data_IF_911422924370
#
_entry.id   IF_911422924370
#
_cell.length_a   1.000
_cell.length_b   1.000
_cell.length_c   1.000
_cell.angle_alpha   90.00
_cell.angle_beta   90.00
_cell.angle_gamma   90.00
#
_symmetry.space_group_name_H-M   'P 1'
#
loop_
_entity.id
_entity.type
_entity.pdbx_description
1 polymer ?
#
# COMPACT_ATOMS: atom_id res chain seq x y z
N UNK A 1 -6.85 -1.64 16.72
CA UNK A 1 -6.42 -1.18 15.78
C UNK A 1 -6.48 -2.33 14.75
N UNK A 2 -7.59 -2.36 13.57
CA UNK A 2 -7.68 -3.01 12.61
C UNK A 2 -7.24 -2.43 11.23
N UNK A 3 -6.47 -3.48 10.24
CA UNK A 3 -6.18 -2.57 9.52
C UNK A 3 -6.44 -3.72 8.02
N UNK A 4 -7.27 -3.33 7.17
CA UNK A 4 -7.17 -4.05 5.57
C UNK A 4 -6.39 -3.44 4.57
N UNK A 5 -5.27 -4.12 4.26
CA UNK A 5 -3.91 -3.79 3.56
C UNK A 5 -4.20 -4.04 2.29
N UNK A 6 -4.20 -3.35 1.15
CA UNK A 6 -4.40 -3.95 -0.65
C UNK A 6 -3.04 -3.01 -0.99
N UNK A 7 -2.21 -4.01 -1.38
CA UNK A 7 -1.16 -3.39 -2.44
C UNK A 7 -1.53 -3.50 -3.61
N UNK A 8 -0.55 -3.10 -4.46
CA UNK A 8 -0.93 -2.74 -5.98
C UNK A 8 0.29 -4.66 -6.55
N UNK A 9 1.49 -4.38 -5.92
CA UNK A 9 2.35 -5.44 -6.58
C UNK A 9 2.01 -7.24 -5.76
N UNK A 10 2.51 -7.84 -6.48
CA UNK A 10 2.60 -9.20 -5.38
C UNK A 10 4.07 -9.56 -4.62
N UNK A 11 4.90 -8.99 -4.99
CA UNK A 11 6.11 -9.59 -5.17
C UNK A 11 6.72 -8.63 -3.70
N UNK A 12 7.66 -7.93 -4.26
CA UNK A 12 7.54 -6.70 -3.10
C UNK A 12 7.09 -5.97 -2.08
N UNK A 13 5.91 -5.70 -2.01
CA UNK A 13 4.94 -5.02 -1.25
C UNK A 13 4.77 -6.12 -0.40
N UNK A 14 4.65 -7.82 -0.77
CA UNK A 14 4.34 -8.28 -0.46
C UNK A 14 5.25 -8.88 0.85
N UNK A 15 6.32 -8.50 0.85
CA UNK A 15 7.80 -9.12 1.63
C UNK A 15 7.72 -7.62 2.84
N UNK A 16 7.94 -6.06 1.96
CA UNK A 16 8.30 -5.44 2.33
C UNK A 16 7.35 -4.38 3.36
N UNK A 17 5.88 -4.52 3.31
CA UNK A 17 4.87 -4.21 4.04
C UNK A 17 5.14 -4.96 5.61
N UNK A 18 5.25 -5.92 5.42
CA UNK A 18 5.07 -6.72 6.44
C UNK A 18 6.39 -6.38 8.21
N UNK A 19 7.72 -6.26 6.99
CA UNK A 19 8.83 -6.15 7.23
C UNK A 19 9.01 -4.56 8.28
N UNK A 20 8.30 -3.09 7.30
CA UNK A 20 7.74 -2.25 7.66
C UNK A 20 6.94 -1.94 8.80
N UNK A 21 5.84 -2.64 9.02
CA UNK A 21 4.86 -2.14 10.01
C UNK A 21 5.26 -3.34 11.13
N UNK A 22 6.34 -3.96 10.97
CA UNK A 22 6.88 -4.41 12.37
C UNK A 22 8.09 -3.21 12.76
N UNK A 23 8.36 -2.83 11.87
CA UNK A 23 9.29 -1.86 12.55
C UNK A 23 8.53 -0.45 12.93
N UNK A 24 8.02 -0.24 12.06
CA UNK A 24 7.46 1.17 12.59
C UNK A 24 6.13 0.94 13.67
N UNK A 25 5.37 -0.19 13.53
CA UNK A 25 4.23 -0.68 14.46
C UNK A 25 3.77 -2.29 14.52
N UNK A 26 5.64 -2.35 15.81
CA UNK A 26 5.41 -3.49 16.27
C UNK A 26 4.17 -4.06 17.21
N UNK A 27 3.18 -3.35 17.53
CA UNK A 27 1.81 -3.91 17.86
C UNK A 27 1.32 -4.69 17.31
N UNK A 28 1.65 -4.25 15.86
CA UNK A 28 0.50 -4.97 14.83
C UNK A 28 0.82 -5.88 14.34
N UNK A 29 -0.02 -7.00 14.69
CA UNK A 29 0.03 -8.54 14.43
C UNK A 29 -0.34 -8.97 12.99
N UNK A 30 0.11 -9.21 11.69
CA UNK A 30 0.14 -9.50 10.74
C UNK A 30 -1.50 -11.36 10.79
N UNK A 31 -2.23 -11.22 10.54
CA UNK A 31 -3.15 -12.34 10.17
C UNK A 31 -3.11 -12.75 9.02
N UNK A 32 -3.23 -14.32 8.80
CA UNK A 32 -3.83 -14.71 7.24
C UNK A 32 -4.84 -14.54 6.73
N UNK A 33 -5.80 -14.33 6.85
CA UNK A 33 -6.94 -14.24 6.93
C UNK A 33 -8.17 -13.30 7.20
N UNK A 34 -8.60 -12.19 6.72
CA UNK A 34 -9.43 -11.01 6.67
C UNK A 34 -9.94 -11.21 7.77
N UNK A 35 -10.92 -12.82 8.01
CA UNK A 35 -11.85 -12.98 9.18
C UNK A 35 -11.20 -13.14 10.40
N UNK A 36 -10.08 -13.64 10.54
CA UNK A 36 -9.16 -13.55 11.75
C UNK A 36 -8.81 -12.86 12.73
N UNK A 37 -9.24 -11.54 12.41
CA UNK A 37 -9.16 -10.15 13.23
C UNK A 37 -9.56 -10.27 14.31
N UNK A 38 -9.57 -10.29 15.91
CA UNK A 38 -9.42 -10.30 17.16
C UNK A 38 -9.91 -8.83 17.55
N UNK A 39 -10.99 -8.41 18.80
CA UNK A 39 -11.88 -7.62 19.48
C UNK A 39 -10.61 -7.39 19.85
N UNK A 40 -10.32 -5.84 20.47
CA UNK A 40 -9.10 -5.64 21.18
C UNK A 40 -7.65 -5.81 20.66
N UNK A 41 -7.58 -6.26 19.54
CA UNK A 41 -5.88 -6.45 19.17
C UNK A 41 -5.45 -5.20 18.28
N UNK A 42 -4.22 -5.16 17.84
CA UNK A 42 -3.99 -4.11 16.72
C UNK A 42 -3.84 -5.29 15.98
N UNK A 43 -4.14 -5.73 14.31
CA UNK A 43 -3.91 -6.21 13.45
C UNK A 43 -4.23 -6.15 12.13
N UNK A 44 -3.50 -6.58 11.17
CA UNK A 44 -3.72 -6.51 9.47
C UNK A 44 -3.87 -7.46 8.50
N UNK A 45 -4.29 -7.52 8.40
CA UNK A 45 -4.31 -8.31 6.55
C UNK A 45 -3.89 -7.62 5.54
N UNK A 46 -3.29 -8.15 5.30
CA UNK A 46 -2.52 -7.88 3.73
C UNK A 46 -2.68 -8.87 2.34
N UNK A 47 -2.84 -8.13 1.40
CA UNK A 47 -3.88 -8.70 0.24
C UNK A 47 -3.12 -7.64 -0.84
N UNK A 48 -2.52 -8.97 -2.24
CA UNK A 48 -2.15 -8.42 -3.34
C UNK A 48 -3.40 -8.28 -4.15
N UNK A 49 -3.14 -7.28 -4.95
CA UNK A 49 -4.39 -6.89 -5.96
C UNK A 49 -3.58 -7.59 -7.31
N UNK A 50 -2.27 -7.72 -7.71
CA UNK A 50 -1.85 -8.07 -8.87
C UNK A 50 -1.74 -7.09 -10.27
N UNK A 51 -1.63 -5.86 -9.42
CA UNK A 51 -1.46 -4.42 -10.51
C UNK A 51 -2.78 -3.69 -10.91
N UNK A 52 -2.79 -3.11 -11.54
CA UNK A 52 -4.07 -1.93 -12.29
C UNK A 52 -4.45 -2.73 -13.62
N UNK A 53 -5.78 -2.61 -14.22
CA UNK A 53 -7.00 -2.27 -13.33
C UNK A 53 -7.32 -3.31 -11.87
N UNK A 54 -7.20 -4.23 -11.91
CA UNK A 54 -7.63 -5.59 -11.08
C UNK A 54 -7.75 -5.07 -9.49
N UNK A 55 -6.82 -3.95 -9.07
CA UNK A 55 -6.41 -3.17 -7.66
C UNK A 55 -8.03 -2.65 -7.48
N UNK A 56 -8.64 -2.05 -7.99
CA UNK A 56 -10.02 -1.30 -8.16
C UNK A 56 -11.00 -2.30 -7.67
N UNK A 57 -11.06 -3.28 -8.80
CA UNK A 57 -12.30 -4.78 -7.69
C UNK A 57 -12.05 -5.26 -6.91
N UNK A 58 -10.85 -5.29 -6.73
CA UNK A 58 -9.94 -6.11 -4.93
C UNK A 58 -10.43 -5.27 -3.89
N UNK A 59 -10.33 -3.70 -4.14
CA UNK A 59 -10.76 -2.82 -3.27
C UNK A 59 -12.38 -2.54 -3.10
N UNK A 60 -12.91 -3.18 -3.76
CA UNK A 60 -14.60 -3.06 -4.41
C UNK A 60 -14.61 -4.35 -3.18
N UNK A 61 -14.46 -5.57 -3.40
CA UNK A 61 -14.41 -6.28 -2.39
C UNK A 61 -14.06 -6.27 -1.21
N UNK A 62 -12.69 -6.16 -0.76
CA UNK A 62 -12.57 -5.69 0.08
C UNK A 62 -13.81 -4.86 1.13
N UNK A 63 -14.29 -4.30 0.75
CA UNK A 63 -15.66 -3.11 0.78
C UNK A 63 -16.61 -4.20 1.48
N UNK A 64 -16.64 -5.05 0.77
CA UNK A 64 -18.03 -6.16 1.07
C UNK A 64 -17.58 -6.84 2.19
N UNK A 65 -16.19 -7.57 2.15
CA UNK A 65 -15.95 -8.30 3.18
C UNK A 65 -15.50 -7.32 4.71
N UNK A 66 -14.78 -6.28 4.63
CA UNK A 66 -15.10 -5.23 6.02
C UNK A 66 -16.60 -4.98 6.44
N UNK A 67 -17.67 -5.21 5.43
CA UNK A 67 -19.32 -4.81 5.99
C UNK A 67 -19.40 -5.92 6.72
N UNK A 68 -19.34 -7.32 6.38
CA UNK A 68 -19.87 -8.01 6.36
C UNK A 68 -19.32 -8.35 7.87
N UNK A 69 -17.47 -8.51 8.19
CA UNK A 69 -17.14 -8.81 9.08
C UNK A 69 -17.42 -7.23 10.06
N UNK A 70 -17.50 -6.41 10.40
CA UNK A 70 -17.96 -5.72 10.97
C UNK A 70 -19.40 -5.52 11.22
N UNK A 71 -20.34 -6.42 11.04
CA UNK A 71 -21.57 -6.40 11.13
C UNK A 71 -21.82 -7.84 11.93
N UNK A 72 -21.06 -8.87 11.59
CA UNK A 72 -21.60 -10.05 12.20
C UNK A 72 -20.46 -10.39 13.21
N UNK A 73 -19.33 -9.41 13.65
CA UNK A 73 -18.22 -9.93 14.54
C UNK A 73 -17.97 -8.60 15.20
N UNK A 74 -17.79 -9.09 16.69
CA UNK A 74 -17.36 -8.02 17.91
C UNK A 74 -15.90 -7.12 17.22
N UNK A 75 -14.47 -7.99 16.48
CA UNK A 75 -13.10 -7.41 16.10
C UNK A 75 -14.13 -6.31 15.05
N UNK A 76 -13.63 -5.42 14.59
CA UNK A 76 -14.14 -4.47 13.53
C UNK A 76 -12.63 -4.01 12.93
N UNK A 77 -12.73 -3.51 11.65
CA UNK A 77 -11.81 -3.15 10.67
C UNK A 77 -11.87 -1.89 11.09
N UNK A 78 -10.99 -0.61 11.27
CA UNK A 78 -10.91 0.48 11.13
C UNK A 78 -10.00 1.50 9.83
N UNK A 79 -9.44 0.57 9.25
CA UNK A 79 -9.20 0.77 8.09
C UNK A 79 -8.95 0.07 6.91
N UNK A 80 -9.60 0.71 6.05
CA UNK A 80 -9.14 0.17 4.17
C UNK A 80 -7.79 0.70 4.01
N UNK A 81 -6.81 0.19 3.79
CA UNK A 81 -5.56 0.81 3.27
C UNK A 81 -5.51 0.66 2.02
N UNK A 82 -5.43 1.48 0.84
CA UNK A 82 -5.00 0.95 -0.62
C UNK A 82 -3.75 1.85 -1.13
N UNK A 83 -2.65 0.55 -1.39
CA UNK A 83 -1.07 1.12 -1.81
C UNK A 83 -1.23 0.82 -3.18
N UNK A 84 -0.48 2.00 -3.75
CA UNK A 84 -0.70 1.88 -5.49
C UNK A 84 -0.02 3.21 -6.07
N UNK A 85 1.05 2.43 -6.76
CA UNK A 85 1.89 3.03 -7.72
C UNK A 85 1.08 3.95 -9.20
N UNK A 86 1.25 5.38 -8.70
CA UNK A 86 0.56 5.92 -9.08
C UNK A 86 1.33 7.38 -10.84
N UNK A 87 2.59 6.45 -10.90
CA UNK A 87 3.34 7.08 -12.00
C UNK A 87 2.69 8.49 -12.72
N UNK A 88 2.25 8.28 -13.97
CA UNK A 88 1.82 9.41 -14.41
C UNK A 88 0.47 9.85 -13.89
N UNK A 89 -0.34 9.38 -13.13
CA UNK A 89 -1.93 9.31 -12.79
C UNK A 89 -1.99 10.78 -11.53
N UNK A 90 -3.22 11.19 -11.70
CA UNK A 90 -3.60 11.70 -10.36
C UNK A 90 -4.08 10.77 -9.30
N UNK A 91 -4.46 11.41 -7.70
CA UNK A 91 -4.92 10.77 -6.91
C UNK A 91 -6.36 11.04 -6.90
N UNK A 92 -6.68 11.92 -7.71
CA UNK A 92 -8.18 12.03 -8.05
C UNK A 92 -9.18 11.43 -9.04
N UNK A 93 -7.79 10.69 -10.13
CA UNK A 93 -7.80 9.86 -10.62
C UNK A 93 -8.56 8.33 -10.25
N UNK A 94 -6.96 7.82 -9.31
CA UNK A 94 -7.50 6.75 -8.42
C UNK A 94 -8.63 6.56 -7.83
N UNK A 95 -9.13 7.72 -6.77
CA UNK A 95 -10.35 8.26 -6.34
C UNK A 95 -11.51 7.82 -6.99
N UNK A 96 -11.49 8.79 -8.08
CA UNK A 96 -12.77 8.56 -9.42
C UNK A 96 -12.80 6.74 -9.76
N UNK A 97 -11.96 5.94 -9.89
CA UNK A 97 -11.86 4.87 -10.18
C UNK A 97 -12.24 3.77 -9.38
N UNK A 98 -12.09 4.29 -8.13
CA UNK A 98 -12.37 3.64 -6.67
C UNK A 98 -13.98 3.49 -6.59
N UNK A 99 -14.26 4.46 -6.47
CA UNK A 99 -15.76 5.48 -6.36
C UNK A 99 -17.08 4.79 -7.58
N UNK A 100 -16.19 5.03 -8.86
CA UNK A 100 -16.85 4.27 -9.97
C UNK A 100 -16.94 2.71 -10.13
N UNK A 101 -16.12 2.18 -9.55
CA UNK A 101 -15.97 0.56 -9.37
C UNK A 101 -16.97 0.21 -8.34
N UNK A 102 -17.13 1.42 -7.40
CA UNK A 102 -18.07 1.01 -5.81
C UNK A 102 -19.19 0.92 -6.30
N UNK A 103 -19.82 2.42 -6.89
CA UNK A 103 -21.35 1.98 -8.00
C UNK A 103 -21.66 1.26 -8.06
N UNK A 104 -20.97 0.83 -9.34
CA UNK A 104 -20.83 -0.38 -9.94
C UNK A 104 -21.56 -1.55 -9.44
N UNK A 105 -20.72 -2.02 -8.40
CA UNK A 105 -20.95 -3.35 -7.67
C UNK A 105 -22.24 -2.72 -6.67
N UNK A 106 -22.40 -1.61 -6.72
CA UNK A 106 -23.66 -0.86 -5.46
C UNK A 106 -22.83 -1.50 -4.00
N UNK A 107 -22.12 -0.81 -3.85
CA UNK A 107 -20.99 -1.05 -2.36
C UNK A 107 -20.90 0.25 -2.23
N UNK A 108 -20.73 0.35 -0.76
CA UNK A 108 -20.53 1.45 0.31
C UNK A 108 -19.82 1.26 1.26
N UNK A 109 -18.76 1.98 1.91
CA UNK A 109 -18.10 1.65 2.84
C UNK A 109 -18.48 1.91 4.29
N UNK A 110 -19.01 1.03 5.31
CA UNK A 110 -19.41 1.45 6.05
C UNK A 110 -18.75 2.85 6.99
N UNK A 111 -19.85 3.75 7.84
CA UNK A 111 -19.40 4.74 8.57
C UNK A 111 -17.99 4.92 9.59
N UNK A 112 -17.82 3.44 10.17
CA UNK A 112 -17.05 3.30 11.30
C UNK A 112 -15.78 2.95 10.45
N UNK A 113 -15.47 2.60 9.05
CA UNK A 113 -14.16 2.58 8.56
C UNK A 113 -13.89 3.28 7.69
N UNK A 114 -12.80 3.75 7.57
CA UNK A 114 -11.94 5.02 6.76
C UNK A 114 -11.20 4.42 5.35
N UNK A 115 -11.28 5.13 4.37
CA UNK A 115 -10.37 4.75 3.31
C UNK A 115 -9.35 5.52 3.01
N UNK A 116 -8.28 4.63 3.15
CA UNK A 116 -6.76 5.65 2.98
C UNK A 116 -5.86 5.13 1.91
N UNK A 117 -5.68 6.23 0.96
CA UNK A 117 -4.80 5.52 -0.25
C UNK A 117 -3.58 6.10 0.03
N UNK A 118 -2.40 5.52 -0.16
CA UNK A 118 -1.02 5.56 0.10
C UNK A 118 -0.73 5.68 -1.63
N UNK A 119 0.00 6.54 -2.32
CA UNK A 119 0.30 6.71 -3.10
C UNK A 119 2.26 7.07 -3.28
N UNK A 120 2.52 5.96 -3.90
CA UNK A 120 3.86 6.02 -4.50
C UNK A 120 4.04 6.95 -5.94
N UNK A 121 4.41 7.86 -5.73
CA UNK A 121 4.89 8.66 -7.19
C UNK A 121 5.46 8.09 -8.32
N UNK A 122 6.02 7.48 -8.00
CA UNK A 122 6.71 6.84 -9.49
C UNK A 122 6.58 4.98 -8.95
N UNK A 123 7.15 4.79 -8.37
CA UNK A 123 6.64 2.97 -7.73
C UNK A 123 7.30 2.73 -6.30
N UNK A 124 7.26 2.08 -5.78
CA UNK A 124 7.81 1.63 -4.40
C UNK A 124 9.01 1.21 -4.35
N UNK A 125 9.90 0.66 -5.07
CA UNK A 125 11.00 0.69 -5.39
C UNK A 125 12.04 2.23 -5.54
N UNK A 126 11.42 3.60 -6.05
CA UNK A 126 11.95 4.52 -5.54
C UNK A 126 12.39 4.64 -3.93
N UNK A 127 11.50 3.82 -3.10
CA UNK A 127 11.55 4.64 -1.66
C UNK A 127 13.24 3.94 -0.94
N UNK A 128 13.20 2.69 -1.63
CA UNK A 128 14.49 2.38 -1.36
C UNK A 128 15.50 2.70 -1.85
N UNK A 129 15.83 3.49 -3.08
CA UNK A 129 16.77 4.01 -3.75
C UNK A 129 16.79 5.09 -2.65
N UNK A 130 15.71 6.22 -1.53
CA UNK A 130 15.71 7.21 -0.71
C UNK A 130 16.63 6.82 0.74
N UNK A 131 16.86 4.82 0.77
CA UNK A 131 17.84 4.87 2.03
C UNK A 131 19.26 5.14 1.38
N UNK A 132 19.90 6.40 1.86
CA UNK A 132 20.92 7.38 1.90
C UNK A 132 22.16 6.09 2.53
N UNK A 133 21.70 5.08 3.45
CA UNK A 133 22.58 4.53 4.05
C UNK A 133 23.34 3.08 3.38
N UNK A 134 22.15 2.76 2.64
CA UNK A 134 22.72 1.38 1.37
C UNK A 134 23.64 1.86 0.46
N UNK A 135 23.88 3.29 -0.35
CA UNK A 135 24.60 3.88 -1.01
C UNK A 135 25.83 4.01 -0.45
N UNK A 136 26.70 3.60 -1.20
CA UNK A 136 28.08 4.09 -0.50
C UNK A 136 28.27 4.87 -1.19
N UNK A 137 29.12 6.13 -0.60
CA UNK A 137 29.68 7.40 -0.84
C UNK A 137 30.70 7.39 -2.03
N UNK A 138 31.70 6.26 -2.91
CA UNK A 138 32.08 5.85 -3.81
C UNK A 138 32.07 4.59 -4.13
N UNK A 139 31.16 4.34 -4.68
CA UNK A 139 30.34 3.01 -5.46
C UNK A 139 31.57 2.69 -6.41
N UNK A 140 31.93 1.44 -6.36
CA UNK A 140 33.01 0.50 -7.48
C UNK A 140 32.20 -0.18 -8.67
N UNK A 141 31.11 0.37 -8.66
CA UNK A 141 30.12 -0.82 -9.53
C UNK A 141 30.06 0.82 -11.04
N UNK A 142 30.24 0.48 -12.20
CA UNK A 142 30.13 1.60 -13.59
C UNK A 142 28.76 2.09 -13.47
N UNK A 143 27.54 0.66 -13.29
CA UNK A 143 26.39 1.35 -13.40
C UNK A 143 25.97 2.12 -12.25
N UNK A 144 26.25 2.16 -11.49
CA UNK A 144 25.81 2.76 -10.14
C UNK A 144 26.70 4.36 -10.25
N UNK A 145 27.77 4.50 -10.91
CA UNK A 145 28.63 5.65 -10.75
C UNK A 145 27.84 6.36 -12.25
N UNK A 146 27.48 5.45 -13.04
CA UNK A 146 26.65 6.25 -14.20
C UNK A 146 25.07 7.08 -13.71
N UNK A 147 24.14 6.02 -13.10
CA UNK A 147 23.23 6.13 -12.43
C UNK A 147 23.35 7.62 -11.06
N UNK A 148 24.29 7.79 -10.37
CA UNK A 148 24.23 9.00 -9.74
C UNK A 148 24.64 9.72 -10.56
N UNK A 149 25.48 10.10 -11.67
CA UNK A 149 25.67 11.12 -12.59
C UNK A 149 24.54 11.75 -13.28
N UNK A 150 23.62 10.89 -13.48
CA UNK A 150 22.23 11.16 -13.90
C UNK A 150 21.82 12.04 -12.91
N UNK A 151 21.03 11.26 -11.63
CA UNK A 151 20.64 11.53 -10.87
C UNK A 151 20.89 11.04 -9.09
N UNK A 152 21.39 12.26 -8.35
CA UNK A 152 21.69 12.25 -7.32
C UNK A 152 20.99 11.70 -6.16
N UNK A 153 20.30 10.45 -6.25
CA UNK A 153 19.77 10.10 -4.50
C UNK A 153 19.87 10.19 -3.87
N UNK A 154 21.58 10.21 -2.82
CA UNK A 154 21.82 10.85 -2.16
C UNK A 154 21.74 12.12 -1.86
N UNK A 155 21.23 13.00 -2.84
CA UNK A 155 20.74 14.14 -2.18
C UNK A 155 19.26 14.97 -2.22
N UNK A 156 19.02 14.01 -3.62
CA UNK A 156 17.92 14.66 -4.31
C UNK A 156 16.78 13.09 -3.97
N UNK A 157 15.08 13.71 -3.82
CA UNK A 157 14.37 13.03 -3.93
C UNK A 157 14.12 12.16 -4.98
N UNK A 158 14.14 10.37 -4.98
CA UNK A 158 14.13 9.30 -5.85
C UNK A 158 12.81 9.62 -6.52
N UNK A 159 11.82 10.17 -5.48
CA UNK A 159 10.34 10.25 -6.11
C UNK A 159 10.49 11.21 -7.04
N UNK A 160 11.33 12.37 -6.88
CA UNK A 160 11.23 13.75 -8.00
C UNK A 160 12.27 13.28 -9.68
N UNK A 161 12.48 12.21 -9.62
CA UNK A 161 13.58 11.59 -10.62
C UNK A 161 12.29 11.96 -11.99
N UNK A 162 12.83 12.39 -12.97
CA UNK A 162 12.12 12.75 -14.32
C UNK A 162 12.41 11.53 -15.14
N UNK A 163 11.27 10.51 -15.57
CA UNK A 163 11.07 8.99 -16.33
C UNK A 163 11.75 9.48 -17.95
#
# INVERSE_FOLDING_TARGET
MNLYIIVEGEQTEMKVYPEWLHFLAPQLEKVDDAWSIKPDSDSYYLFSAGGIPSIFKHVSNAVADINDINASSDAKYDFLVVCIDVEEESREYIEEKINGQLEKDKRKLNDNTKLMIFEHKICMESWFLGNRKILKDNPQNPLMLKYLRFYNVKNDDPELMDN
#
